data_IF_416724700034
#
_entry.id   IF_416724700034
#
_cell.length_a   1.000
_cell.length_b   1.000
_cell.length_c   1.000
_cell.angle_alpha   90.00
_cell.angle_beta   90.00
_cell.angle_gamma   90.00
#
_symmetry.space_group_name_H-M   'P 1'
#
loop_
_entity.id
_entity.type
_entity.pdbx_description
1 polymer ?
#
# COMPACT_ATOMS: atom_id res chain seq x y z
N UNK A 1 -7.68 2.21 -15.60
CA UNK A 1 -6.24 2.33 -15.00
C UNK A 1 -5.67 1.98 -13.50
N UNK A 2 -4.66 1.74 -13.54
CA UNK A 2 -4.77 1.40 -12.02
C UNK A 2 -2.96 2.18 -11.82
N UNK A 3 -2.92 2.00 -10.38
CA UNK A 3 -2.04 3.22 -9.97
C UNK A 3 -1.15 1.90 -9.31
N UNK A 4 -1.36 0.54 -9.53
CA UNK A 4 0.24 -0.05 -9.51
C UNK A 4 0.98 -0.50 -10.40
N UNK A 5 0.67 0.07 -12.02
CA UNK A 5 0.95 -0.31 -13.18
C UNK A 5 1.96 1.35 -13.13
N UNK A 6 2.19 2.09 -12.62
CA UNK A 6 2.91 3.44 -12.40
C UNK A 6 3.76 3.52 -11.95
N UNK A 7 4.65 3.71 -11.94
CA UNK A 7 6.00 4.32 -11.71
C UNK A 7 6.20 4.88 -10.13
N UNK A 8 7.04 4.87 -9.30
CA UNK A 8 6.70 5.90 -8.22
C UNK A 8 6.71 7.50 -8.31
N UNK A 9 7.64 7.60 -9.34
CA UNK A 9 7.92 8.78 -9.95
C UNK A 9 6.39 9.52 -10.78
N UNK A 10 5.69 8.70 -11.32
CA UNK A 10 4.67 9.10 -12.10
C UNK A 10 3.77 9.00 -11.06
N UNK A 11 2.90 8.60 -10.25
CA UNK A 11 2.45 8.84 -9.27
C UNK A 11 2.45 9.60 -8.27
N UNK A 12 3.70 10.19 -7.73
CA UNK A 12 4.08 11.08 -6.97
C UNK A 12 3.96 12.48 -7.75
N UNK A 13 3.99 12.42 -9.19
CA UNK A 13 3.89 13.89 -10.16
C UNK A 13 2.31 13.92 -10.14
N UNK A 14 1.66 13.25 -10.67
CA UNK A 14 0.59 12.70 -10.55
C UNK A 14 -0.45 13.49 -9.27
N UNK A 15 0.18 13.14 -7.82
CA UNK A 15 -0.66 13.41 -6.39
C UNK A 15 0.01 15.20 -6.43
N UNK A 16 1.40 15.48 -7.40
CA UNK A 16 1.82 16.74 -6.68
C UNK A 16 0.94 17.60 -7.66
N UNK A 17 0.06 17.39 -9.16
CA UNK A 17 -0.64 18.40 -9.63
C UNK A 17 -1.89 18.97 -9.33
N UNK A 18 -2.05 19.97 -9.85
CA UNK A 18 -3.53 20.56 -9.74
C UNK A 18 -5.02 19.73 -10.12
N UNK A 19 -4.88 18.36 -10.22
CA UNK A 19 -6.12 17.36 -10.60
C UNK A 19 -6.15 16.84 -9.63
N UNK A 20 -7.70 16.83 -9.40
CA UNK A 20 -8.35 15.99 -7.87
C UNK A 20 -7.78 14.53 -7.39
N UNK A 21 -7.54 14.31 -8.74
CA UNK A 21 -6.93 12.53 -8.19
C UNK A 21 -5.77 12.35 -9.02
N UNK A 22 -5.00 11.81 -8.35
CA UNK A 22 -4.99 11.09 -6.72
C UNK A 22 -4.78 12.02 -5.91
N UNK A 23 -5.53 11.68 -5.22
CA UNK A 23 -5.81 12.87 -4.17
C UNK A 23 -5.12 11.88 -2.54
N UNK A 24 -5.32 12.44 -1.02
CA UNK A 24 -4.92 11.81 0.04
C UNK A 24 -5.58 10.53 -0.04
N UNK A 25 -6.82 10.03 -0.16
CA UNK A 25 -7.08 8.58 -0.12
C UNK A 25 -6.18 7.65 -0.61
N UNK A 26 -5.40 7.81 -1.85
CA UNK A 26 -4.91 7.02 -2.81
C UNK A 26 -3.45 7.24 -2.26
N UNK A 27 -3.21 7.96 -1.72
CA UNK A 27 -1.73 8.03 -0.94
C UNK A 27 -1.91 7.42 0.04
N UNK A 28 -2.87 7.26 0.85
CA UNK A 28 -2.90 6.79 2.14
C UNK A 28 -2.95 4.74 1.71
N UNK A 29 -3.80 4.48 0.95
CA UNK A 29 -3.54 3.29 0.24
C UNK A 29 -2.45 3.08 -0.44
N UNK A 30 -1.41 3.75 -1.19
CA UNK A 30 -0.25 3.44 -1.17
C UNK A 30 0.50 3.32 0.02
N UNK A 31 0.44 3.99 0.92
CA UNK A 31 1.13 4.11 1.81
C UNK A 31 0.67 3.23 2.88
N UNK A 32 -0.41 2.65 2.71
CA UNK A 32 -0.84 1.06 3.74
C UNK A 32 0.20 -0.11 3.06
N UNK A 33 -0.14 -0.28 1.68
CA UNK A 33 1.04 -1.30 1.44
C UNK A 33 2.69 -1.23 1.40
N UNK A 34 3.01 -0.10 1.67
CA UNK A 34 4.28 0.15 1.70
C UNK A 34 4.47 -0.04 3.18
N UNK A 35 3.91 0.30 4.27
CA UNK A 35 3.95 -0.25 5.54
C UNK A 35 3.56 -1.30 5.70
N UNK A 36 2.86 -2.29 5.25
CA UNK A 36 2.81 -3.88 4.98
C UNK A 36 3.95 -4.53 4.76
N UNK A 37 4.51 -3.96 3.37
CA UNK A 37 6.07 -4.45 3.14
C UNK A 37 7.38 -4.33 3.81
N UNK A 38 7.13 -2.85 4.73
CA UNK A 38 8.06 -3.06 5.64
C UNK A 38 7.64 -4.13 6.57
N UNK A 39 6.83 -4.36 7.26
CA UNK A 39 6.50 -5.90 8.44
C UNK A 39 6.54 -6.64 7.97
N UNK A 40 6.26 -6.93 6.62
CA UNK A 40 6.89 -8.27 5.93
C UNK A 40 8.60 -8.35 6.24
N UNK A 41 9.29 -7.25 5.61
CA UNK A 41 10.96 -7.44 5.46
C UNK A 41 10.96 -7.39 7.10
N UNK A 42 10.54 -6.78 8.25
CA UNK A 42 10.80 -6.89 9.57
C UNK A 42 10.54 -8.46 9.81
N UNK A 43 9.21 -9.29 9.86
CA UNK A 43 8.90 -10.74 10.15
C UNK A 43 9.98 -11.45 9.22
N UNK A 44 10.37 -11.35 7.90
CA UNK A 44 11.39 -12.10 7.22
C UNK A 44 13.03 -12.39 7.83
N UNK A 45 13.51 -10.75 8.45
CA UNK A 45 14.63 -10.37 8.72
C UNK A 45 14.53 -11.28 10.32
N UNK A 46 13.21 -11.33 11.13
CA UNK A 46 13.34 -12.19 12.49
C UNK A 46 13.25 -13.50 12.34
N UNK A 47 12.44 -14.02 11.30
CA UNK A 47 12.46 -15.63 10.73
C UNK A 47 13.70 -16.23 10.40
N UNK A 48 14.69 -15.00 9.81
CA UNK A 48 15.63 -15.99 9.32
C UNK A 48 17.02 -15.91 10.21
N UNK A 49 16.35 -15.54 11.75
CA UNK A 49 18.24 -15.72 12.64
C UNK A 49 17.09 -16.55 14.18
N UNK A 50 18.03 -17.49 14.40
CA UNK A 50 17.70 -18.34 15.34
C UNK A 50 17.80 -17.81 16.68
N UNK A 51 18.67 -16.95 16.88
CA UNK A 51 18.63 -15.48 18.07
C UNK A 51 17.27 -14.94 18.23
N UNK A 52 16.43 -14.91 17.06
CA UNK A 52 15.47 -14.30 17.76
C UNK A 52 14.34 -15.52 17.34
N UNK A 53 14.26 -16.49 17.96
CA UNK A 53 13.43 -17.56 17.38
C UNK A 53 11.87 -17.13 18.43
N UNK A 54 12.28 -16.80 19.57
CA UNK A 54 11.27 -16.44 20.92
C UNK A 54 10.18 -15.31 19.73
N UNK A 55 10.62 -14.65 19.04
CA UNK A 55 10.00 -13.73 17.97
C UNK A 55 9.29 -14.49 17.02
N UNK A 56 9.02 -15.43 16.67
CA UNK A 56 8.75 -16.50 15.54
C UNK A 56 7.35 -16.39 15.40
N UNK A 57 6.96 -16.67 16.16
CA UNK A 57 5.51 -17.06 16.18
C UNK A 57 4.77 -16.02 15.86
N UNK A 58 4.87 -14.71 16.80
CA UNK A 58 4.43 -13.16 16.16
C UNK A 58 4.65 -12.59 14.57
N UNK A 59 6.25 -13.35 14.61
CA UNK A 59 6.55 -12.62 12.86
C UNK A 59 5.32 -13.68 12.17
N UNK A 60 5.56 -14.72 12.25
CA UNK A 60 4.77 -15.26 11.02
C UNK A 60 2.91 -14.62 11.26
N UNK A 61 2.53 -14.73 12.62
CA UNK A 61 1.42 -13.96 11.83
C UNK A 61 1.74 -12.86 11.58
N UNK A 62 1.98 -11.58 11.84
CA UNK A 62 2.29 -10.69 10.93
C UNK A 62 2.53 -10.59 9.93
N UNK A 63 3.34 -11.38 9.32
CA UNK A 63 3.18 -11.32 7.45
C UNK A 63 1.98 -11.94 7.44
N UNK A 64 1.32 -13.17 8.03
CA UNK A 64 0.26 -13.45 7.31
C UNK A 64 -1.08 -12.36 7.15
N UNK A 65 -1.06 -11.27 8.10
CA UNK A 65 -1.42 -10.74 7.91
C UNK A 65 -0.94 -9.33 6.93
N UNK A 66 0.17 -9.00 6.92
CA UNK A 66 0.60 -7.86 5.96
C UNK A 66 0.32 -8.68 4.76
N UNK A 67 0.99 -10.13 4.45
CA UNK A 67 1.02 -9.54 3.17
C UNK A 67 0.05 -9.89 2.31
N UNK A 68 -1.62 -9.62 2.36
CA UNK A 68 -2.63 -9.12 2.12
C UNK A 68 -2.66 -8.18 1.76
N UNK A 69 -2.03 -7.11 2.49
CA UNK A 69 -2.40 -6.00 2.30
C UNK A 69 -1.24 -5.00 1.35
N UNK A 70 -0.57 -5.53 0.74
CA UNK A 70 0.72 -5.35 -0.20
C UNK A 70 -0.28 -5.07 -1.10
N UNK A 71 -0.91 -5.78 -2.00
CA UNK A 71 -1.71 -5.36 -3.31
C UNK A 71 -3.04 -5.06 -2.82
N UNK A 72 -4.05 -5.15 -1.42
CA UNK A 72 -5.08 -4.34 -1.54
C UNK A 72 -4.88 -2.81 -1.34
N UNK A 73 -3.38 -2.20 -0.50
CA UNK A 73 -3.26 -0.82 -0.48
C UNK A 73 -3.06 -0.34 -1.64
N UNK A 74 -2.80 -0.90 -3.15
CA UNK A 74 -2.50 -0.73 -3.85
C UNK A 74 -3.82 -0.73 -4.82
N UNK A 75 -4.75 -1.65 -4.67
CA UNK A 75 -6.26 -1.77 -5.08
C UNK A 75 -7.37 -0.39 -4.41
N UNK A 76 -6.82 -0.70 -3.37
CA UNK A 76 -7.86 0.82 -2.65
C UNK A 76 -7.23 2.26 -2.93
N UNK A 77 -6.14 2.52 -3.37
CA UNK A 77 -5.72 3.41 -3.93
C UNK A 77 -6.34 3.91 -5.59
N UNK A 78 -6.42 2.87 -6.18
CA UNK A 78 -6.89 2.80 -7.48
C UNK A 78 -8.35 3.34 -7.11
N UNK A 79 -9.51 2.38 -6.45
CA UNK A 79 -10.68 2.45 -6.28
C UNK A 79 -11.21 3.78 -5.54
N UNK A 80 -10.49 4.39 -4.93
CA UNK A 80 -10.44 5.69 -4.13
C UNK A 80 -10.89 6.71 -5.66
N UNK A 81 -9.55 6.90 -6.44
CA UNK A 81 -9.33 7.61 -7.74
C UNK A 81 -10.51 7.46 -8.19
N UNK A 82 -11.04 6.34 -8.61
CA UNK A 82 -12.30 6.25 -9.44
C UNK A 82 -13.73 6.71 -8.87
N UNK A 83 -13.35 6.34 -7.60
CA UNK A 83 -15.13 6.91 -6.39
C UNK A 83 -15.26 8.38 -6.85
N UNK A 84 -13.99 8.74 -6.73
CA UNK A 84 -13.77 10.44 -6.26
C UNK A 84 -14.12 10.97 -7.60
N UNK A 85 -13.72 10.23 -8.88
CA UNK A 85 -13.83 11.16 -10.30
C UNK A 85 -15.39 10.35 -10.53
N UNK A 86 -15.99 9.79 -10.19
CA UNK A 86 -17.34 9.27 -10.78
C UNK A 86 -17.95 10.37 -9.48
N UNK A 87 -17.62 10.79 -8.16
CA UNK A 87 -18.46 11.95 -7.55
C UNK A 87 -18.30 13.29 -8.70
N UNK A 88 -17.35 13.24 -9.45
CA UNK A 88 -17.02 14.96 -9.84
C UNK A 88 -17.45 14.70 -11.37
N UNK A 89 -17.59 13.82 -11.97
CA UNK A 89 -18.37 13.63 -13.53
C UNK A 89 -20.14 13.64 -13.12
N UNK A 90 -20.50 13.26 -11.68
CA UNK A 90 -21.56 13.43 -11.26
C UNK A 90 -22.19 15.09 -11.38
N UNK A 91 -21.26 16.31 -11.12
CA UNK A 91 -21.82 17.45 -11.22
C UNK A 91 -21.57 18.10 -12.44
#
# INVERSE_FOLDING_TARGET
>A
MTWAGKTLQEFQAALASDDPTPGGGSAAGVALGQAAALAVMVSDLTLSKESLKEGWSISERVKEVALPLLDLGLELATQDSQSFDAVVESF
#
